data_IF_394619492858
#
_entry.id   IF_394619492858
#
_cell.length_a   1.000
_cell.length_b   1.000
_cell.length_c   1.000
_cell.angle_alpha   90.00
_cell.angle_beta   90.00
_cell.angle_gamma   90.00
#
_symmetry.space_group_name_H-M   'P 1'
#
loop_
_entity.id
_entity.type
_entity.pdbx_description
1 polymer ?
#
# COMPACT_ATOMS: atom_id res chain seq x y z
N UNK A 1 -13.39 -37.09 -9.30
CA UNK A 1 -12.41 -37.92 -9.18
C UNK A 1 -12.65 -39.58 -8.31
N UNK A 2 -12.36 -40.68 -9.01
CA UNK A 2 -12.57 -41.32 -8.12
C UNK A 2 -11.82 -41.70 -6.70
N UNK A 3 -12.61 -42.13 -5.80
CA UNK A 3 -12.04 -42.18 -3.91
C UNK A 3 -10.81 -43.17 -4.10
N UNK A 4 -10.62 -43.77 -4.81
CA UNK A 4 -9.22 -44.43 -4.78
C UNK A 4 -8.00 -43.58 -5.41
N UNK A 5 -8.23 -42.56 -6.16
CA UNK A 5 -7.04 -41.64 -6.73
C UNK A 5 -6.77 -40.56 -5.76
N UNK A 6 -7.89 -40.55 -4.72
CA UNK A 6 -7.40 -39.37 -3.48
C UNK A 6 -6.58 -39.49 -2.60
N UNK A 7 -5.17 -39.03 -2.50
CA UNK A 7 -4.38 -39.16 -1.58
C UNK A 7 -4.54 -39.21 -0.51
N UNK A 8 -4.45 -40.19 0.82
CA UNK A 8 -4.17 -40.35 1.86
C UNK A 8 -3.73 -39.05 2.86
N UNK A 9 -2.59 -39.05 2.57
CA UNK A 9 -1.79 -37.53 3.48
C UNK A 9 -1.05 -36.86 2.18
N UNK A 10 -0.84 -35.37 2.63
CA UNK A 10 -0.41 -34.11 1.49
C UNK A 10 0.88 -34.17 2.00
N UNK A 11 1.60 -33.55 1.16
CA UNK A 11 2.69 -32.91 1.89
C UNK A 11 2.70 -31.70 2.75
N UNK A 12 3.49 -31.37 3.44
CA UNK A 12 3.76 -30.45 4.74
C UNK A 12 3.48 -29.11 4.05
N UNK A 13 4.40 -28.64 3.14
CA UNK A 13 3.92 -27.72 2.42
C UNK A 13 3.17 -26.86 1.74
N UNK A 14 2.33 -27.73 1.61
CA UNK A 14 0.46 -27.67 1.13
C UNK A 14 -0.14 -27.28 2.09
N UNK A 15 0.14 -27.10 3.56
CA UNK A 15 -0.52 -26.58 4.19
C UNK A 15 -1.53 -27.26 4.82
N UNK A 16 -2.58 -27.90 4.43
CA UNK A 16 -3.56 -28.56 4.58
C UNK A 16 -3.98 -29.38 6.20
N UNK A 17 -4.26 -28.16 6.67
CA UNK A 17 -4.20 -28.39 8.20
C UNK A 17 -5.78 -29.32 8.76
N UNK A 18 -6.29 -29.61 7.96
CA UNK A 18 -7.58 -30.43 8.06
C UNK A 18 -7.44 -31.91 7.92
N UNK A 19 -6.38 -32.19 6.95
CA UNK A 19 -5.35 -33.12 6.49
C UNK A 19 -4.33 -34.03 6.50
N UNK A 20 -3.97 -35.28 7.07
CA UNK A 20 -2.67 -35.63 7.62
C UNK A 20 -1.74 -35.23 6.62
N UNK A 21 -0.44 -34.95 6.49
CA UNK A 21 0.66 -34.19 6.36
C UNK A 21 1.77 -34.82 6.46
N UNK A 22 2.73 -35.28 5.59
CA UNK A 22 3.92 -35.86 5.66
C UNK A 22 4.75 -35.02 5.50
N UNK A 23 6.33 -34.91 5.81
CA UNK A 23 7.29 -33.86 5.67
C UNK A 23 7.66 -34.50 4.30
N UNK A 24 7.88 -33.47 3.22
CA UNK A 24 8.82 -33.69 1.82
C UNK A 24 9.81 -33.68 1.54
N UNK A 25 10.74 -34.58 1.38
CA UNK A 25 12.02 -34.37 1.07
C UNK A 25 12.65 -33.71 -0.32
N UNK A 26 11.57 -33.53 -0.93
CA UNK A 26 11.96 -32.25 -1.86
C UNK A 26 12.18 -31.32 -1.85
N UNK A 27 12.89 -30.55 -2.96
CA UNK A 27 13.47 -28.88 -3.25
C UNK A 27 12.09 -28.16 -2.42
N UNK A 28 11.21 -28.21 -3.17
CA UNK A 28 9.78 -27.84 -2.30
C UNK A 28 9.60 -27.54 -1.02
N UNK A 29 9.36 -28.87 -0.69
CA UNK A 29 9.33 -28.73 1.19
C UNK A 29 10.36 -28.29 2.22
N UNK A 30 11.72 -28.40 1.39
CA UNK A 30 13.07 -27.89 2.11
C UNK A 30 12.87 -26.14 2.06
N UNK A 31 12.73 -25.53 0.77
CA UNK A 31 12.29 -24.11 0.58
C UNK A 31 11.09 -24.19 1.63
N UNK A 32 10.07 -24.42 1.70
CA UNK A 32 9.22 -24.26 2.85
C UNK A 32 9.31 -24.14 4.21
N UNK A 33 10.00 -25.39 4.39
CA UNK A 33 10.80 -25.09 6.03
C UNK A 33 11.35 -23.72 6.43
N UNK A 34 12.54 -24.13 5.15
CA UNK A 34 13.64 -22.82 5.34
C UNK A 34 12.54 -21.31 5.16
N UNK A 35 11.38 -21.15 4.62
CA UNK A 35 11.22 -19.75 4.52
C UNK A 35 9.87 -19.30 5.70
N UNK A 36 9.28 -20.87 6.21
CA UNK A 36 8.62 -20.85 7.07
C UNK A 36 9.35 -20.48 8.41
N UNK A 37 10.81 -21.09 8.71
CA UNK A 37 11.73 -20.79 9.70
C UNK A 37 12.07 -19.33 9.87
N UNK A 38 12.23 -18.76 8.54
CA UNK A 38 12.88 -17.39 8.61
C UNK A 38 11.61 -16.20 8.80
N UNK A 39 10.69 -16.83 8.02
CA UNK A 39 9.05 -16.06 8.71
C UNK A 39 9.10 -15.89 10.34
N UNK A 40 9.40 -17.03 10.76
CA UNK A 40 9.06 -17.08 12.71
C UNK A 40 10.26 -16.60 13.33
N UNK A 41 11.38 -16.68 12.64
CA UNK A 41 12.78 -16.72 13.57
C UNK A 41 13.13 -14.76 13.65
N UNK A 42 12.27 -14.49 12.38
CA UNK A 42 12.64 -12.76 12.09
C UNK A 42 10.92 -12.20 11.97
N UNK A 43 11.40 -11.10 12.86
CA UNK A 43 9.90 -10.30 13.04
C UNK A 43 10.89 -9.28 11.28
N UNK A 44 9.72 -8.95 10.99
CA UNK A 44 10.19 -9.29 9.29
C UNK A 44 11.03 -7.56 9.14
N UNK A 45 12.26 -7.73 9.50
CA UNK A 45 13.18 -6.94 9.34
C UNK A 45 12.68 -5.48 8.93
N UNK A 46 12.51 -4.74 9.48
CA UNK A 46 11.45 -3.24 8.73
C UNK A 46 13.04 -3.16 7.82
N UNK A 47 11.72 -3.10 6.84
CA UNK A 47 12.58 -3.00 5.29
C UNK A 47 13.23 -1.52 5.83
N UNK A 48 14.72 -1.47 5.06
CA UNK A 48 15.72 -0.53 5.40
C UNK A 48 14.88 0.63 4.59
N UNK A 49 13.72 0.73 3.80
CA UNK A 49 12.88 1.49 3.39
C UNK A 49 12.90 2.30 4.14
N UNK A 50 13.78 3.27 2.65
CA UNK A 50 14.19 4.69 3.28
C UNK A 50 13.68 5.33 4.57
N UNK A 51 14.27 6.18 5.65
CA UNK A 51 13.61 6.78 6.22
C UNK A 51 13.01 8.42 6.04
N UNK A 52 13.30 8.30 4.45
CA UNK A 52 12.09 8.83 4.01
C UNK A 52 11.93 8.61 2.34
N UNK A 53 11.19 8.67 1.41
CA UNK A 53 11.05 8.56 0.15
C UNK A 53 12.02 10.01 -1.13
N UNK A 54 12.64 9.72 -1.41
CA UNK A 54 13.18 11.00 -2.48
C UNK A 54 12.29 11.45 -2.68
N UNK A 55 12.06 13.23 -3.04
CA UNK A 55 11.61 13.76 -3.65
C UNK A 55 11.60 14.10 -5.01
N UNK A 56 10.35 13.94 -6.35
CA UNK A 56 10.96 14.24 -7.47
C UNK A 56 10.00 15.60 -7.98
N UNK A 57 10.82 16.81 -8.02
CA UNK A 57 10.96 17.95 -8.80
C UNK A 57 9.64 18.51 -9.92
N UNK A 58 10.24 16.87 -10.59
CA UNK A 58 9.58 16.91 -12.52
C UNK A 58 7.56 16.64 -11.74
N UNK A 59 7.43 16.37 -10.83
CA UNK A 59 6.02 16.13 -10.26
C UNK A 59 4.88 17.83 -10.01
N UNK A 60 5.93 18.79 -9.76
CA UNK A 60 5.83 20.42 -9.45
C UNK A 60 5.11 21.21 -10.76
N UNK A 61 4.24 21.81 -10.71
CA UNK A 61 3.45 22.34 -11.81
C UNK A 61 3.22 23.53 -11.01
N UNK A 62 3.66 24.52 -12.02
CA UNK A 62 3.58 26.52 -11.41
C UNK A 62 2.00 26.90 -11.19
N UNK A 63 2.02 27.70 -10.15
CA UNK A 63 0.83 27.70 -9.51
C UNK A 63 -0.34 26.57 -8.19
N UNK A 64 0.77 25.33 -7.96
CA UNK A 64 0.50 24.64 -7.00
C UNK A 64 0.22 25.15 -5.44
N UNK A 65 0.94 26.33 -5.31
CA UNK A 65 1.40 27.29 -4.21
C UNK A 65 -0.65 26.98 -3.64
N UNK A 66 -1.14 27.53 -4.73
CA UNK A 66 -2.41 28.64 -4.05
C UNK A 66 -3.48 27.17 -2.99
N UNK A 67 -3.24 26.22 -3.61
CA UNK A 67 -3.60 24.87 -3.48
C UNK A 67 -3.54 23.96 -2.17
N UNK A 68 -1.95 24.52 -1.22
CA UNK A 68 -1.29 23.70 -0.33
C UNK A 68 -2.10 23.76 0.89
N UNK A 69 -2.97 24.79 1.59
CA UNK A 69 -3.99 24.64 2.76
C UNK A 69 -4.89 23.78 2.32
N UNK A 70 -5.65 23.80 1.20
CA UNK A 70 -6.50 22.46 0.65
C UNK A 70 -5.82 21.22 0.80
N UNK A 71 -5.11 21.31 0.53
CA UNK A 71 -4.27 19.88 0.34
C UNK A 71 -3.91 19.40 1.81
N UNK A 72 -3.19 19.91 2.65
CA UNK A 72 -2.98 20.03 4.32
C UNK A 72 -4.29 19.48 4.57
N UNK A 73 -5.48 20.00 4.58
CA UNK A 73 -6.99 19.28 5.07
C UNK A 73 -7.22 18.03 4.83
N UNK A 74 -7.13 18.25 3.13
CA UNK A 74 -7.38 16.79 2.60
C UNK A 74 -6.43 15.95 3.65
N UNK A 75 -5.28 16.00 3.54
CA UNK A 75 -4.30 15.05 3.78
C UNK A 75 -4.41 14.85 5.48
N UNK A 76 -4.71 15.25 6.31
CA UNK A 76 -5.10 15.20 7.52
C UNK A 76 -6.30 14.73 7.90
N UNK A 77 -7.50 14.93 7.04
CA UNK A 77 -8.65 13.49 7.47
C UNK A 77 -7.98 12.08 6.59
N UNK A 78 -7.53 12.20 5.47
CA UNK A 78 -7.40 11.17 5.28
C UNK A 78 -6.34 10.38 6.26
N UNK A 79 -5.28 10.59 6.92
CA UNK A 79 -4.49 10.46 7.88
C UNK A 79 -5.36 9.99 8.79
N UNK A 80 -6.45 10.90 9.55
CA UNK A 80 -7.13 10.31 10.62
C UNK A 80 -8.26 8.88 10.33
N UNK A 81 -8.57 8.87 8.79
CA UNK A 81 -9.40 8.26 8.35
C UNK A 81 -8.90 6.78 9.04
N UNK A 82 -7.58 6.67 8.03
CA UNK A 82 -6.77 5.39 7.84
C UNK A 82 -6.17 5.38 9.02
N UNK A 83 -5.87 6.31 10.28
CA UNK A 83 -5.46 5.85 11.23
C UNK A 83 -6.79 5.22 12.24
N UNK A 84 -7.85 5.36 11.94
CA UNK A 84 -9.02 5.00 12.20
C UNK A 84 -9.23 3.46 11.65
N UNK A 85 -9.16 3.01 10.90
CA UNK A 85 -8.58 2.29 9.79
C UNK A 85 -8.00 0.84 10.97
N UNK A 86 -6.56 1.06 10.88
CA UNK A 86 -5.42 0.82 11.17
C UNK A 86 -5.37 0.57 12.80
N UNK A 87 -6.39 1.33 13.91
CA UNK A 87 -6.61 0.60 15.07
C UNK A 87 -7.66 -0.05 15.04
N UNK A 88 -9.27 -0.21 13.64
CA UNK A 88 -9.82 -1.35 14.15
C UNK A 88 -9.42 -2.01 13.46
N UNK A 89 -8.79 -2.62 12.75
CA UNK A 89 -7.69 -3.79 12.02
C UNK A 89 -7.01 -4.30 13.10
N UNK A 90 -6.06 -3.68 13.87
CA UNK A 90 -5.13 -3.87 14.44
C UNK A 90 -4.13 -3.81 13.61
N UNK A 91 -3.82 -3.11 12.49
CA UNK A 91 -2.62 -2.57 11.68
C UNK A 91 -1.63 -2.04 11.99
N UNK A 92 -0.23 -1.87 12.38
CA UNK A 92 0.79 -1.09 12.62
C UNK A 92 1.20 -0.36 11.86
N UNK A 93 1.46 -0.59 10.81
CA UNK A 93 2.22 0.21 9.66
C UNK A 93 1.07 0.10 8.06
N UNK A 94 1.30 1.05 7.87
CA UNK A 94 0.69 1.74 6.43
C UNK A 94 0.69 0.93 5.65
N UNK A 95 1.72 -0.25 5.31
CA UNK A 95 1.65 -1.54 4.49
C UNK A 95 1.09 -2.28 4.50
N UNK A 96 0.54 -2.82 5.98
CA UNK A 96 -0.14 -3.82 6.35
C UNK A 96 -1.49 -3.67 6.20
N UNK A 97 -2.24 -2.67 6.03
CA UNK A 97 -3.25 -2.20 5.73
C UNK A 97 -4.05 -1.68 4.37
N UNK A 98 -2.90 -1.06 3.38
CA UNK A 98 -2.93 -1.32 2.09
C UNK A 98 -3.01 -2.27 1.50
N UNK A 99 -2.35 -3.71 2.08
CA UNK A 99 -2.17 -5.26 1.51
C UNK A 99 -2.90 -5.56 1.78
N UNK A 100 -3.61 -5.42 3.03
CA UNK A 100 -4.43 -6.61 4.04
C UNK A 100 -3.61 -7.38 4.88
N UNK A 101 -2.03 -7.43 4.43
CA UNK A 101 -1.56 -8.38 5.02
C UNK A 101 -1.00 -8.05 6.64
N UNK A 102 -1.82 -8.12 7.82
CA UNK A 102 -1.31 -8.04 8.98
C UNK A 102 -0.66 -8.72 9.42
N UNK A 103 0.82 -8.32 10.08
CA UNK A 103 2.18 -9.24 10.64
C UNK A 103 1.87 -9.70 12.09
N UNK A 104 0.99 -9.03 12.56
CA UNK A 104 0.31 -9.73 14.60
C UNK A 104 -0.33 -10.54 14.30
N UNK A 105 -0.95 -11.29 12.93
CA UNK A 105 -1.93 -11.96 12.82
C UNK A 105 -1.64 -13.70 13.24
N UNK A 106 -0.68 -13.54 13.25
CA UNK A 106 -0.38 -14.98 13.11
C UNK A 106 -0.52 -16.37 14.14
N UNK A 107 -1.47 -15.43 15.63
CA UNK A 107 -1.84 -16.08 16.27
C UNK A 107 -3.29 -16.98 16.26
N UNK A 108 -4.27 -15.98 15.78
CA UNK A 108 -5.58 -16.34 15.41
C UNK A 108 -6.17 -17.10 14.49
N UNK A 109 -5.97 -16.83 13.44
CA UNK A 109 -6.21 -17.58 12.11
C UNK A 109 -5.08 -18.98 11.55
N UNK A 110 -4.11 -19.03 12.19
CA UNK A 110 -3.15 -20.13 11.08
C UNK A 110 -4.25 -21.58 10.85
N UNK A 111 -5.25 -21.81 11.76
CA UNK A 111 -6.68 -23.08 11.52
C UNK A 111 -7.64 -22.78 10.24
N UNK A 112 -7.91 -21.33 9.66
CA UNK A 112 -8.97 -21.36 8.74
C UNK A 112 -8.32 -20.41 7.50
N UNK A 113 -7.95 -20.90 6.70
CA UNK A 113 -7.38 -19.70 5.76
C UNK A 113 -8.75 -19.19 5.27
N UNK A 114 -9.81 -19.81 4.61
CA UNK A 114 -11.32 -19.24 4.21
C UNK A 114 -11.03 -17.79 4.90
N UNK A 115 -11.24 -17.56 6.25
CA UNK A 115 -11.48 -16.83 7.04
C UNK A 115 -10.63 -15.56 7.16
N UNK A 116 -9.48 -15.60 7.18
CA UNK A 116 -8.21 -15.07 6.69
C UNK A 116 -8.63 -14.05 5.45
N UNK A 117 -8.87 -14.84 4.19
CA UNK A 117 -9.02 -14.40 3.26
C UNK A 117 -9.73 -13.43 3.42
N UNK A 118 -11.84 -13.88 3.94
CA UNK A 118 -12.61 -12.75 4.31
C UNK A 118 -12.35 -11.78 4.86
N UNK A 119 -11.22 -11.47 6.12
CA UNK A 119 -11.00 -10.53 6.61
C UNK A 119 -10.10 -9.76 5.53
N UNK A 120 -9.25 -10.25 5.05
CA UNK A 120 -8.32 -9.35 4.49
C UNK A 120 -9.05 -8.56 2.67
N UNK A 121 -9.71 -9.31 2.05
CA UNK A 121 -10.76 -8.44 1.50
C UNK A 121 -11.64 -7.54 2.17
N UNK A 122 -12.20 -7.99 3.26
CA UNK A 122 -13.12 -6.55 3.96
C UNK A 122 -12.12 -5.10 4.42
N UNK A 123 -10.96 -5.33 4.67
CA UNK A 123 -9.68 -4.68 5.25
C UNK A 123 -9.68 -4.16 3.47
N UNK A 124 -9.40 -4.76 2.39
CA UNK A 124 -9.35 -4.24 1.26
C UNK A 124 -10.12 -3.37 0.62
N UNK A 125 -11.03 -3.81 0.83
CA UNK A 125 -12.80 -3.69 0.42
C UNK A 125 -13.12 -1.97 1.43
N UNK A 126 -12.75 -1.47 2.68
CA UNK A 126 -12.51 -0.46 3.30
C UNK A 126 -11.83 0.34 3.17
N UNK A 127 -10.51 -0.01 3.00
CA UNK A 127 -9.51 1.06 1.70
C UNK A 127 -9.70 1.36 1.33
N UNK A 128 -10.27 0.81 -0.02
CA UNK A 128 -10.53 1.08 -1.29
C UNK A 128 -11.87 2.44 -1.24
N UNK A 129 -12.82 2.59 0.00
CA UNK A 129 -13.33 3.05 -0.09
C UNK A 129 -13.38 4.15 0.65
N UNK A 130 -12.28 3.74 1.26
CA UNK A 130 -11.61 5.33 1.10
C UNK A 130 -10.94 6.03 0.57
N UNK A 131 -10.53 5.27 -0.26
CA UNK A 131 -9.75 6.06 -1.59
C UNK A 131 -10.59 6.38 -2.72
N UNK A 132 -12.07 5.78 -2.58
CA UNK A 132 -13.29 6.33 -3.23
C UNK A 132 -13.45 7.35 -3.12
N UNK A 133 -13.39 8.00 -1.59
CA UNK A 133 -13.90 8.88 -0.89
C UNK A 133 -12.86 10.40 -0.93
N UNK A 134 -11.68 10.27 -0.83
CA UNK A 134 -11.00 10.94 -1.20
C UNK A 134 -10.74 11.27 -2.57
N UNK A 135 -10.99 10.20 -3.72
CA UNK A 135 -11.19 10.54 -5.07
C UNK A 135 -12.18 11.53 -5.43
N UNK A 136 -13.56 11.17 -4.48
CA UNK A 136 -14.31 12.50 -4.66
C UNK A 136 -14.47 13.38 -4.30
N UNK A 137 -13.41 13.46 -3.21
CA UNK A 137 -12.95 14.67 -2.96
C UNK A 137 -12.10 15.98 -4.10
N UNK A 138 -11.39 15.13 -4.38
CA UNK A 138 -10.57 16.17 -5.82
C UNK A 138 -11.83 15.64 -7.06
N UNK A 139 -11.93 14.42 -7.68
CA UNK A 139 -12.89 14.62 -8.86
C UNK A 139 -14.12 16.22 -7.99
N UNK A 140 -14.89 16.37 -7.46
CA UNK A 140 -15.64 17.63 -6.97
C UNK A 140 -15.41 18.97 -7.52
N UNK A 141 -14.08 18.92 -8.19
CA UNK A 141 -13.45 20.47 -8.38
C UNK A 141 -13.35 20.33 -9.93
N UNK A 142 -12.63 21.69 -10.38
CA UNK A 142 -12.85 21.56 -12.06
C UNK A 142 -11.36 20.86 -12.42
N UNK A 143 -11.85 20.01 -13.75
CA UNK A 143 -10.36 19.22 -14.16
C UNK A 143 -9.13 20.79 -14.12
N UNK A 144 -9.53 21.51 -15.27
CA UNK A 144 -8.55 22.92 -14.88
C UNK A 144 -7.41 23.04 -13.69
N UNK A 145 -7.67 22.97 -12.83
CA UNK A 145 -6.92 22.57 -12.13
C UNK A 145 -6.52 21.75 -11.27
N UNK A 146 -6.70 20.46 -11.84
CA UNK A 146 -6.21 18.48 -11.28
C UNK A 146 -4.60 19.07 -11.10
N UNK A 147 -4.14 19.16 -12.15
CA UNK A 147 -2.64 19.23 -12.64
C UNK A 147 -2.05 19.74 -11.12
N UNK A 148 -2.71 21.27 -10.60
CA UNK A 148 -1.82 21.97 -9.74
C UNK A 148 -2.40 21.29 -8.49
N UNK A 149 -3.76 20.70 -7.93
CA UNK A 149 -4.01 20.13 -6.82
C UNK A 149 -3.30 19.10 -6.59
N UNK A 150 -2.53 18.21 -7.88
CA UNK A 150 -2.30 16.67 -7.42
C UNK A 150 -0.88 17.00 -7.00
N UNK A 151 -0.14 18.00 -8.06
CA UNK A 151 1.16 18.46 -6.85
C UNK A 151 1.03 19.42 -6.22
N UNK A 152 0.18 19.79 -5.59
CA UNK A 152 0.29 20.00 -3.91
C UNK A 152 -0.07 18.89 -3.31
N UNK A 153 -0.89 18.08 -3.49
CA UNK A 153 -0.84 16.76 -2.76
C UNK A 153 -0.28 16.32 -2.57
N UNK A 154 0.89 15.77 -3.71
CA UNK A 154 2.40 15.52 -3.86
C UNK A 154 3.35 16.50 -2.79
N UNK A 155 3.20 17.59 -3.03
CA UNK A 155 4.16 18.40 -2.24
C UNK A 155 3.84 18.26 -0.77
N UNK A 156 3.04 18.34 -0.42
CA UNK A 156 2.40 18.40 1.35
C UNK A 156 2.83 16.44 1.61
N UNK A 157 3.16 15.45 0.65
CA UNK A 157 3.43 14.56 1.50
C UNK A 157 4.82 14.11 1.00
N UNK A 158 5.48 14.68 0.19
CA UNK A 158 6.91 14.04 0.12
C UNK A 158 7.45 15.03 0.63
N UNK A 159 7.45 16.44 0.82
CA UNK A 159 8.53 17.58 0.73
C UNK A 159 9.25 17.48 2.02
N UNK A 160 10.25 17.60 2.48
CA UNK A 160 10.82 17.68 3.76
C UNK A 160 10.33 19.11 4.67
N UNK A 161 9.63 20.35 4.07
CA UNK A 161 9.36 21.50 5.10
C UNK A 161 7.66 21.20 5.80
N UNK A 162 7.04 19.72 4.92
CA UNK A 162 5.71 19.62 5.11
C UNK A 162 5.72 18.51 6.11
N UNK A 163 6.73 17.72 6.59
CA UNK A 163 7.07 16.68 7.61
C UNK A 163 6.37 17.28 9.14
N UNK A 164 5.38 16.63 9.45
CA UNK A 164 5.27 16.77 10.78
C UNK A 164 6.27 15.67 12.33
N UNK A 165 6.79 16.69 12.48
CA UNK A 165 7.31 15.51 13.88
C UNK A 165 6.55 14.78 14.79
N UNK A 166 6.54 13.85 14.87
CA UNK A 166 5.76 13.17 15.87
C UNK A 166 4.49 12.15 15.21
N UNK A 167 4.31 12.84 14.11
CA UNK A 167 2.98 12.31 14.22
C UNK A 167 3.44 10.69 12.74
N UNK A 168 2.90 9.76 12.72
CA UNK A 168 2.83 8.74 11.65
C UNK A 168 2.34 9.58 10.27
N UNK A 169 3.58 9.46 9.21
CA UNK A 169 2.95 9.97 8.12
C UNK A 169 2.71 8.75 7.37
N UNK A 170 1.52 9.03 6.18
CA UNK A 170 1.36 8.03 5.24
C UNK A 170 1.74 8.89 4.11
N UNK A 171 2.28 7.68 3.01
CA UNK A 171 2.93 8.11 2.08
C UNK A 171 1.70 7.24 0.75
N UNK A 172 0.70 6.72 1.15
CA UNK A 172 -0.02 6.56 -0.33
C UNK A 172 -1.10 7.42 -0.72
N UNK A 173 -0.74 8.68 0.13
CA UNK A 173 -2.25 10.00 -0.03
C UNK A 173 -1.99 10.64 -2.03
N UNK A 174 -1.08 10.51 -2.33
CA UNK A 174 -1.03 11.09 -3.71
C UNK A 174 -1.13 10.12 -4.90
N UNK A 175 -0.94 8.69 -3.93
CA UNK A 175 -0.80 7.53 -5.26
C UNK A 175 -2.53 7.48 -5.25
N UNK A 176 -3.33 7.74 -4.47
CA UNK A 176 -4.97 7.91 -4.91
C UNK A 176 -4.79 8.40 -5.87
N UNK A 177 -4.54 9.36 -6.62
CA UNK A 177 -4.68 10.27 -7.89
C UNK A 177 -3.14 10.07 -8.55
N UNK A 178 -3.32 8.99 -8.77
CA UNK A 178 -1.89 8.31 -9.75
C UNK A 178 -2.39 8.63 -11.52
N UNK A 179 -3.38 8.90 -12.08
CA UNK A 179 -3.37 8.77 -12.82
C UNK A 179 -3.32 10.74 -13.41
N UNK A 180 -3.32 11.48 -12.35
CA UNK A 180 -3.16 13.10 -12.48
C UNK A 180 -1.55 12.91 -12.56
N UNK A 181 -1.01 12.58 -11.46
CA UNK A 181 0.72 12.22 -11.32
C UNK A 181 1.27 12.05 -12.75
N UNK A 182 0.96 11.01 -13.14
CA UNK A 182 1.39 10.11 -14.80
C UNK A 182 1.26 11.12 -15.66
N UNK A 183 0.14 12.16 -15.69
CA UNK A 183 -0.33 12.78 -16.75
C UNK A 183 0.81 14.31 -16.91
N UNK A 184 1.10 14.91 -15.13
CA UNK A 184 1.70 15.70 -15.19
C UNK A 184 3.60 15.22 -15.85
N UNK A 185 4.03 14.12 -15.27
CA UNK A 185 5.21 13.57 -15.38
C UNK A 185 5.60 13.70 -17.22
N UNK A 186 4.31 12.79 -17.58
CA UNK A 186 4.41 12.99 -19.34
C UNK A 186 4.46 14.92 -20.29
N UNK A 187 3.79 15.50 -19.15
CA UNK A 187 3.67 17.08 -20.42
C UNK A 187 4.96 17.42 -19.73
N UNK A 188 5.51 17.46 -18.66
CA UNK A 188 7.02 17.61 -18.21
C UNK A 188 8.44 17.08 -19.05
N UNK A 189 8.24 15.46 -19.06
CA UNK A 189 9.10 15.00 -19.86
C UNK A 189 8.77 15.85 -21.33
N UNK A 190 7.87 15.55 -22.30
CA UNK A 190 7.70 16.00 -23.42
C UNK A 190 7.85 17.88 -23.66
N UNK A 191 8.46 18.62 -22.14
CA UNK A 191 8.28 19.97 -22.43
C UNK A 191 9.99 19.81 -22.84
N UNK A 192 10.86 19.23 -21.77
CA UNK A 192 12.28 18.75 -21.50
C UNK A 192 13.01 18.75 -23.11
N UNK A 193 11.97 17.22 -23.72
CA UNK A 193 12.42 17.02 -25.02
C UNK A 193 12.39 18.52 -26.50
N UNK A 194 11.32 19.09 -26.13
CA UNK A 194 11.41 20.16 -26.81
C UNK A 194 12.62 21.39 -26.36
N UNK A 195 12.91 21.37 -25.22
CA UNK A 195 13.72 22.31 -24.87
C UNK A 195 15.09 21.66 -25.19
N UNK A 196 15.13 20.70 -25.37
CA UNK A 196 16.24 20.03 -25.54
C UNK A 196 16.68 19.57 -27.56
N UNK A 197 15.53 19.76 -27.97
CA UNK A 197 15.64 19.86 -29.04
C UNK A 197 15.78 21.40 -29.88
N UNK A 198 15.77 22.63 -29.13
CA UNK A 198 15.53 23.99 -29.01
C UNK A 198 17.15 24.81 -28.97
N UNK A 199 18.01 23.58 -27.82
CA UNK A 199 18.76 23.80 -27.87
C UNK A 199 20.05 23.45 -28.63
#
# INVERSE_FOLDING_TARGET
MPRSLIPKEYPDFMEWWDKPTYISDGALGKLYRAAASRMQSAPATPSSAQASPAFDPDLEVPGFEDFLASAEECYDLYAEKLSTLMVYYGAEHEDEILTGNIRNWLLYLKKDNKRYFEMKDRIIDSVEGLHKEVLGWFTSRPKAEAARRTSAWYRVTYHPGHRRPGKKQFWSFPWIVCDELLKIKESNERRRQQDDAAA
#
